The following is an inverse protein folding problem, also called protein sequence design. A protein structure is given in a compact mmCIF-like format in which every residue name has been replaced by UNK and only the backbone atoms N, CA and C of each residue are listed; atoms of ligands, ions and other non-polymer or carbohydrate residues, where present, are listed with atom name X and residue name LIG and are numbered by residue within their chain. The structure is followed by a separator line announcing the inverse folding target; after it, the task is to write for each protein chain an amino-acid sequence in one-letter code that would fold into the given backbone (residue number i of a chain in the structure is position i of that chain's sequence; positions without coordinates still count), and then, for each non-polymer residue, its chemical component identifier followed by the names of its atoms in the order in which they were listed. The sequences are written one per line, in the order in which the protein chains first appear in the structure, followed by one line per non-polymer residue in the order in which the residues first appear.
data_IF_435359369508
#
_entry.id   IF_435359369508
#
_cell.length_a   1.000
_cell.length_b   1.000
_cell.length_c   1.000
_cell.angle_alpha   90.00
_cell.angle_beta   90.00
_cell.angle_gamma   90.00
#
_symmetry.space_group_name_H-M   'P 1'
#
loop_
_entity.id
_entity.type
_entity.pdbx_description
1 polymer ?
#
# COMPACT_ATOMS: atom_id res chain seq x y z
N UNK A 1 -2.41 -15.38 -27.07
CA UNK A 1 -3.85 -15.47 -26.07
C UNK A 1 -2.30 -15.52 -25.01
N UNK A 2 -1.98 -15.02 -23.91
CA UNK A 2 -2.49 -13.76 -23.55
C UNK A 2 -1.76 -13.72 -21.92
N UNK A 3 -0.61 -13.22 -21.84
CA UNK A 3 0.14 -13.16 -20.74
C UNK A 3 0.66 -11.86 -19.90
N UNK A 4 0.20 -11.09 -18.86
CA UNK A 4 -0.07 -10.13 -18.75
C UNK A 4 0.93 -9.11 -18.95
N UNK A 5 1.07 -7.93 -19.46
CA UNK A 5 1.67 -6.58 -19.06
C UNK A 5 1.34 -6.43 -17.63
N UNK A 6 2.08 -6.99 -16.41
CA UNK A 6 2.98 -5.94 -15.20
C UNK A 6 3.01 -4.40 -15.90
N UNK A 7 1.50 -3.55 -15.61
CA UNK A 7 1.45 -2.42 -16.06
C UNK A 7 3.23 -1.47 -15.30
N UNK A 8 4.20 -1.65 -16.07
CA UNK A 8 5.04 -0.41 -16.09
C UNK A 8 4.19 0.94 -15.25
N UNK A 9 5.45 0.88 -14.31
CA UNK A 9 4.80 2.21 -13.24
C UNK A 9 5.73 3.96 -14.09
N UNK A 10 4.64 4.05 -14.92
CA UNK A 10 4.79 5.57 -15.02
C UNK A 10 4.16 6.77 -14.69
N UNK A 11 4.25 6.84 -13.60
CA UNK A 11 3.77 8.33 -12.78
C UNK A 11 3.81 7.85 -11.52
N UNK A 12 4.82 8.49 -10.25
CA UNK A 12 5.27 9.95 -10.05
C UNK A 12 5.88 10.61 -9.30
N UNK A 13 7.26 11.09 -9.97
CA UNK A 13 8.29 12.04 -10.11
C UNK A 13 8.01 13.13 -9.00
N UNK A 14 6.80 13.11 -8.09
CA UNK A 14 6.26 13.85 -7.20
C UNK A 14 7.14 13.96 -6.22
N UNK A 15 7.52 15.21 -5.70
CA UNK A 15 7.79 15.57 -4.94
C UNK A 15 7.14 14.94 -3.27
N UNK A 16 8.01 14.03 -2.10
CA UNK A 16 7.50 13.56 -0.98
C UNK A 16 6.69 15.03 -0.15
N UNK A 17 5.93 14.57 0.18
CA UNK A 17 5.35 15.46 1.82
C UNK A 17 6.69 15.95 2.50
N UNK A 18 6.36 16.88 3.13
CA UNK A 18 7.72 17.51 4.58
C UNK A 18 7.65 16.12 5.48
N UNK A 19 8.66 15.85 6.06
CA UNK A 19 8.50 14.84 7.27
C UNK A 19 7.29 15.07 8.28
N UNK A 20 6.58 14.50 9.13
CA UNK A 20 5.81 13.81 9.65
C UNK A 20 5.71 12.97 10.43
N UNK A 21 5.46 12.61 11.36
CA UNK A 21 5.34 11.61 12.30
C UNK A 21 3.61 10.50 11.46
N UNK A 22 2.97 11.29 11.32
CA UNK A 22 1.89 10.88 10.15
C UNK A 22 1.87 11.84 9.19
N UNK A 23 0.33 11.10 8.11
CA UNK A 23 0.13 11.59 6.68
C UNK A 23 -1.00 11.96 6.32
N UNK A 24 -1.62 12.35 5.92
CA UNK A 24 -2.95 12.78 5.15
C UNK A 24 -2.81 12.43 3.83
N UNK A 25 -3.88 12.74 3.38
CA UNK A 25 -3.96 12.50 1.99
C UNK A 25 -3.70 13.99 1.23
N UNK A 26 -2.50 13.68 0.31
CA UNK A 26 -2.02 15.29 -0.44
C UNK A 26 -3.29 16.08 -0.84
N UNK A 27 -3.11 16.79 -0.48
CA UNK A 27 -4.26 17.85 -1.19
C UNK A 27 -4.71 18.08 -2.86
N UNK A 28 -3.94 17.46 -3.60
CA UNK A 28 -4.03 17.61 -4.68
C UNK A 28 -4.56 15.95 -5.71
N UNK A 29 -4.29 14.95 -4.47
CA UNK A 29 -4.51 13.79 -5.01
C UNK A 29 -5.80 13.44 -4.41
N UNK A 30 -6.59 14.55 -3.32
CA UNK A 30 -7.38 14.24 -2.41
C UNK A 30 -8.52 15.22 -3.13
N UNK A 31 -8.45 16.13 -4.13
CA UNK A 31 -9.18 17.49 -4.99
C UNK A 31 -9.33 16.22 -6.43
N UNK A 32 -7.99 15.56 -6.56
CA UNK A 32 -8.07 14.51 -8.13
C UNK A 32 -9.63 13.23 -7.60
N UNK A 33 -9.65 12.98 -6.57
CA UNK A 33 -10.12 11.32 -5.86
C UNK A 33 -11.59 11.56 -5.99
N UNK A 34 -12.02 13.29 -5.29
CA UNK A 34 -13.39 14.07 -5.45
C UNK A 34 -13.81 13.88 -6.96
N UNK A 35 -13.12 14.92 -7.32
CA UNK A 35 -13.44 14.85 -9.19
C UNK A 35 -13.88 13.32 -9.80
N UNK A 36 -12.89 12.29 -9.58
CA UNK A 36 -13.19 10.61 -9.74
C UNK A 36 -14.10 10.12 -9.03
N UNK A 37 -15.07 10.49 -7.83
CA UNK A 37 -15.75 9.84 -7.50
C UNK A 37 -15.46 9.01 -6.42
N UNK A 38 -13.98 8.75 -6.35
CA UNK A 38 -13.39 7.82 -5.71
C UNK A 38 -14.02 8.50 -3.91
N UNK A 39 -13.82 9.73 -3.63
CA UNK A 39 -14.08 10.19 -2.10
C UNK A 39 -15.65 10.41 -2.35
N UNK A 40 -16.28 10.25 -2.07
CA UNK A 40 -17.73 10.98 -2.07
C UNK A 40 -18.69 10.71 -0.75
N UNK A 41 -19.61 11.46 -0.99
CA UNK A 41 -20.36 11.33 0.80
C UNK A 41 -19.66 11.84 2.09
N UNK A 42 -18.86 12.22 1.70
CA UNK A 42 -17.73 12.96 2.77
C UNK A 42 -16.33 11.78 3.30
N UNK A 43 -16.48 10.66 2.14
CA UNK A 43 -15.48 9.69 2.80
C UNK A 43 -14.44 9.12 1.37
N UNK A 44 -13.63 8.38 1.41
CA UNK A 44 -13.40 7.21 0.95
C UNK A 44 -13.87 5.99 1.85
N UNK A 45 -14.36 5.18 0.86
CA UNK A 45 -15.27 3.96 1.04
C UNK A 45 -13.87 2.77 0.99
N UNK A 46 -13.43 2.09 2.13
CA UNK A 46 -12.85 0.59 2.51
C UNK A 46 -12.55 -0.14 1.52
N UNK A 47 -11.30 -0.44 0.49
CA UNK A 47 -11.35 -1.12 -0.14
C UNK A 47 -11.71 -2.67 0.70
N UNK A 48 -12.29 -3.51 -0.07
CA UNK A 48 -13.29 -4.45 0.36
C UNK A 48 -12.39 -5.58 0.22
N UNK A 49 -11.24 -5.51 0.00
CA UNK A 49 -9.52 -6.15 -0.36
C UNK A 49 -8.76 -6.20 0.62
N UNK A 50 -9.24 -4.97 1.85
CA UNK A 50 -7.94 -4.52 2.33
C UNK A 50 -7.97 -5.47 4.01
N UNK A 51 -7.00 -5.69 4.56
CA UNK A 51 -7.03 -6.65 5.79
C UNK A 51 -5.44 -6.33 6.06
N UNK A 52 -5.58 -6.42 7.39
CA UNK A 52 -4.03 -6.54 8.04
C UNK A 52 -3.20 -7.99 7.73
N UNK A 53 -1.77 -7.10 7.29
CA UNK A 53 -0.92 -8.86 6.72
C UNK A 53 -0.75 -9.77 7.49
N UNK A 54 -1.03 -9.80 8.71
CA UNK A 54 -1.15 -10.90 9.50
C UNK A 54 -2.14 -11.81 9.18
N UNK A 55 -3.19 -11.72 8.82
CA UNK A 55 -4.38 -12.17 8.28
C UNK A 55 -4.12 -12.93 6.80
N UNK A 56 -3.12 -12.76 6.04
CA UNK A 56 -2.22 -13.14 5.43
C UNK A 56 -1.45 -14.05 5.16
N UNK A 57 -0.63 -14.19 6.37
CA UNK A 57 0.44 -15.04 6.74
C UNK A 57 -0.71 -16.57 7.29
N UNK A 58 0.42 -17.42 6.08
CA UNK A 58 0.05 -18.88 6.36
C UNK A 58 1.40 -20.01 6.35
N UNK A 59 1.95 -20.33 7.80
CA UNK A 59 3.17 -20.64 7.90
C UNK A 59 4.13 -19.42 7.45
N UNK A 60 4.94 -20.09 6.53
CA UNK A 60 6.37 -19.20 6.05
C UNK A 60 6.24 -18.42 5.25
N UNK A 61 4.66 -18.28 5.04
CA UNK A 61 3.80 -17.60 3.48
C UNK A 61 3.02 -15.83 3.45
N UNK A 62 3.36 -15.34 2.69
CA UNK A 62 1.74 -14.65 2.87
C UNK A 62 1.17 -14.87 1.75
N UNK A 63 0.56 -15.62 1.98
CA UNK A 63 -0.69 -15.95 1.06
C UNK A 63 -0.31 -17.82 0.96
N UNK A 64 0.62 -17.45 -0.09
CA UNK A 64 1.25 -19.10 -0.38
C UNK A 64 2.21 -19.31 -1.27
N UNK A 65 3.32 -20.00 -1.51
CA UNK A 65 4.39 -20.45 -2.56
C UNK A 65 4.36 -19.52 -3.30
N UNK A 66 3.39 -19.39 -4.35
CA UNK A 66 3.37 -19.15 -5.72
C UNK A 66 2.75 -17.61 -5.98
N UNK A 67 2.47 -17.10 -4.49
CA UNK A 67 1.90 -15.68 -4.19
C UNK A 67 3.18 -14.77 -4.74
N UNK A 68 3.01 -13.77 -6.00
CA UNK A 68 3.53 -13.25 -6.93
C UNK A 68 3.16 -12.02 -7.17
N UNK A 69 2.96 -10.48 -6.33
CA UNK A 69 2.14 -9.47 -6.62
C UNK A 69 2.63 -8.50 -5.59
N UNK A 70 2.64 -7.12 -6.53
CA UNK A 70 3.00 -5.94 -5.82
C UNK A 70 1.78 -5.54 -5.71
N UNK A 71 1.85 -4.70 -3.91
CA UNK A 71 0.00 -4.16 -3.82
C UNK A 71 0.44 -2.57 -2.86
N UNK A 72 -0.38 -2.09 -2.74
CA UNK A 72 -0.56 -1.03 -2.06
C UNK A 72 -0.38 -1.70 -0.48
N UNK A 73 0.47 -0.90 0.31
CA UNK A 73 0.59 -1.14 1.39
C UNK A 73 0.00 0.46 2.43
N UNK A 74 -0.20 0.56 3.67
CA UNK A 74 0.30 1.95 4.23
C UNK A 74 -0.03 0.69 6.18
N UNK A 75 0.99 1.71 6.44
CA UNK A 75 0.85 1.84 8.23
C UNK A 75 -0.11 2.20 8.90
N UNK A 76 -0.95 2.10 9.53
CA UNK A 76 -2.28 2.89 10.18
C UNK A 76 -1.49 3.54 11.49
N UNK A 77 -2.26 4.12 12.15
CA UNK A 77 -2.21 4.80 13.41
C UNK A 77 -1.66 3.91 14.52
N UNK A 78 -2.26 2.52 14.76
CA UNK A 78 -1.82 1.76 15.56
C UNK A 78 -0.75 1.14 15.41
N UNK A 79 0.09 1.05 13.93
CA UNK A 79 1.56 0.30 13.74
C UNK A 79 0.47 -0.59 12.74
N UNK A 80 -0.22 -0.76 12.31
CA UNK A 80 -1.12 -2.19 11.35
C UNK A 80 -0.06 -2.05 9.74
N UNK A 81 0.23 -2.76 9.37
CA UNK A 81 0.51 -2.81 8.15
C UNK A 81 -0.94 -3.30 7.58
N UNK A 82 -1.61 -2.59 6.92
CA UNK A 82 -2.85 -2.81 5.90
C UNK A 82 -2.30 -2.90 4.42
N UNK A 83 -2.75 -3.84 3.72
CA UNK A 83 -3.02 -4.31 2.35
C UNK A 83 -3.78 -4.13 1.57
N UNK A 84 -3.93 -3.88 0.52
CA UNK A 84 -5.17 -4.88 -0.28
C UNK A 84 -4.50 -4.86 -2.13
N UNK A 85 -5.49 -5.44 -2.69
CA UNK A 85 -5.47 -5.45 -4.39
C UNK A 85 -5.65 -4.25 -4.98
N UNK A 86 -5.22 -3.63 -5.58
CA UNK A 86 -5.55 -2.23 -6.56
C UNK A 86 -6.42 -2.50 -7.98
N UNK A 87 -7.48 -2.02 -8.09
CA UNK A 87 -8.20 -1.62 -8.89
C UNK A 87 -7.38 -0.45 -9.75
N UNK A 88 -6.28 -0.54 -10.10
CA UNK A 88 -5.32 0.36 -10.80
C UNK A 88 -6.39 1.43 -11.93
N UNK A 89 -7.02 0.69 -12.95
CA UNK A 89 -7.33 1.45 -14.00
C UNK A 89 -9.00 1.98 -13.76
N UNK A 90 -9.44 1.36 -12.72
CA UNK A 90 -10.85 1.40 -12.51
C UNK A 90 -11.69 1.13 -13.71
N UNK A 91 -11.38 0.27 -14.18
CA UNK A 91 -11.91 -0.88 -15.41
C UNK A 91 -13.43 -1.08 -15.13
N UNK A 92 -13.43 -1.74 -14.22
CA UNK A 92 -14.70 -2.43 -13.78
C UNK A 92 -15.69 -1.92 -12.04
N UNK A 93 -14.53 -0.74 -12.27
CA UNK A 93 -15.47 0.13 -10.64
C UNK A 93 -14.31 0.97 -9.96
N UNK A 94 -14.65 1.93 -9.31
CA UNK A 94 -13.90 3.35 -8.88
C UNK A 94 -12.17 2.64 -8.56
N UNK A 95 -11.38 3.50 -8.65
CA UNK A 95 -10.41 2.94 -8.31
C UNK A 95 -9.95 2.65 -7.21
N UNK A 96 -8.95 1.94 -6.45
CA UNK A 96 -8.59 2.53 -4.70
C UNK A 96 -7.21 2.40 -4.67
N UNK A 97 -7.15 3.83 -4.37
CA UNK A 97 -5.68 4.38 -4.10
C UNK A 97 -5.41 4.00 -2.75
N UNK A 98 -4.27 3.83 -2.08
CA UNK A 98 -3.76 4.18 -0.87
C UNK A 98 -4.73 4.47 -0.18
N UNK A 99 -5.94 5.40 0.46
CA UNK A 99 -6.35 5.54 1.41
C UNK A 99 -7.46 4.73 1.31
N UNK A 100 -7.79 4.08 0.36
CA UNK A 100 -9.31 3.19 0.55
C UNK A 100 -9.12 2.38 1.13
N UNK A 101 -7.50 1.77 1.74
CA UNK A 101 -7.00 0.68 2.84
C UNK A 101 -7.32 0.39 3.96
N UNK A 102 -7.39 2.14 4.29
CA UNK A 102 -8.18 2.36 5.58
C UNK A 102 -9.27 2.70 6.30
N UNK A 103 -9.98 3.65 4.60
CA UNK A 103 -10.88 4.71 4.58
C UNK A 103 -11.42 5.24 5.21
N UNK A 104 -12.55 5.95 5.50
CA UNK A 104 -13.05 7.22 6.21
C UNK A 104 -13.09 8.58 5.41
N UNK A 105 -13.30 9.45 6.63
CA UNK A 105 -13.35 10.69 5.85
C UNK A 105 -12.08 11.44 6.05
N UNK A 106 -10.86 11.75 6.60
CA UNK A 106 -9.50 11.51 6.30
C UNK A 106 -8.91 10.59 6.88
N UNK A 107 -8.42 9.70 5.82
CA UNK A 107 -7.22 8.70 6.33
C UNK A 107 -6.50 9.23 6.97
N UNK A 108 -5.66 8.49 7.66
CA UNK A 108 -4.44 9.09 8.37
C UNK A 108 -3.63 7.40 8.17
N UNK A 109 -2.37 7.63 8.33
CA UNK A 109 -1.07 6.93 8.30
C UNK A 109 0.05 7.55 8.69
N UNK A 110 0.81 6.37 9.20
CA UNK A 110 2.13 6.67 9.92
C UNK A 110 3.01 6.57 8.50
N UNK A 111 2.75 5.62 7.45
CA UNK A 111 3.43 5.19 6.64
C UNK A 111 3.03 4.93 5.36
N UNK A 112 3.13 4.70 4.19
CA UNK A 112 2.24 4.48 2.78
C UNK A 112 3.73 3.53 1.72
N UNK A 113 3.44 2.55 1.26
CA UNK A 113 4.32 2.58 -0.11
C UNK A 113 3.81 1.20 -0.92
N UNK A 114 4.39 0.96 -1.85
CA UNK A 114 4.33 -0.29 -2.55
C UNK A 114 4.99 -1.49 -1.81
N UNK A 115 4.17 -3.06 -1.05
CA UNK A 115 4.96 -4.20 -0.83
C UNK A 115 5.03 -4.93 -2.27
N UNK A 116 6.54 -5.58 -2.08
CA UNK A 116 6.44 -6.83 -3.22
C UNK A 116 6.95 -8.15 -2.77
N UNK A 117 5.81 -8.84 -2.62
CA UNK A 117 5.87 -10.34 -2.80
C UNK A 117 6.28 -11.35 -3.78
N UNK A 118 7.36 -11.78 -3.45
CA UNK A 118 7.82 -12.89 -4.27
C UNK A 118 7.78 -13.94 -4.31
N UNK A 119 7.19 -15.30 -4.58
CA UNK A 119 7.39 -16.79 -3.87
C UNK A 119 6.56 -16.72 -2.62
N UNK A 120 5.52 -15.87 -2.85
CA UNK A 120 5.18 -15.68 -0.86
C UNK A 120 5.97 -15.52 0.20
N UNK A 121 7.03 -14.45 -0.30
CA UNK A 121 8.07 -13.62 0.77
C UNK A 121 8.19 -12.16 0.41
N UNK A 122 7.75 -11.69 1.48
CA UNK A 122 8.11 -10.21 1.18
C UNK A 122 9.69 -10.16 0.49
N UNK A 123 10.20 -9.70 -0.10
CA UNK A 123 11.08 -9.45 -1.61
C UNK A 123 11.24 -7.73 -0.82
N UNK A 124 11.31 -7.26 -0.79
CA UNK A 124 11.09 -5.56 -0.24
C UNK A 124 9.76 -4.82 -0.19
N UNK A 125 9.78 -3.46 0.43
CA UNK A 125 8.93 -2.60 0.65
C UNK A 125 9.61 -1.17 0.43
N UNK A 126 8.54 -0.44 -0.36
CA UNK A 126 9.35 1.30 -0.21
C UNK A 126 8.17 2.08 0.29
N UNK A 127 8.63 3.64 0.12
CA UNK A 127 7.79 4.77 0.76
C UNK A 127 6.79 5.36 -0.81
N UNK A 128 7.25 4.17 -1.69
CA UNK A 128 5.99 4.99 -3.25
C UNK A 128 4.47 5.11 -2.74
N UNK A 129 4.11 5.73 -2.24
CA UNK A 129 2.43 6.09 -2.28
C UNK A 129 2.45 7.72 -2.69
N UNK A 130 1.74 7.48 -3.84
CA UNK A 130 1.42 8.97 -5.15
C UNK A 130 0.13 9.64 -3.64
N UNK A 131 -0.86 9.19 -3.10
CA UNK A 131 -1.57 9.45 -2.62
C UNK A 131 -1.19 10.32 -0.96
N UNK A 132 -0.25 9.23 -0.15
CA UNK A 132 0.23 10.03 1.21
C UNK A 132 1.61 10.97 0.63
N UNK A 133 2.62 10.06 -0.04
CA UNK A 133 3.74 10.39 -0.46
C UNK A 133 4.22 10.57 0.91
N UNK A 134 4.63 9.81 1.38
CA UNK A 134 5.40 10.22 2.70
C UNK A 134 7.05 10.00 2.35
N UNK A 135 7.63 10.67 3.54
CA UNK A 135 8.95 11.18 3.56
C UNK A 135 9.90 9.90 3.54
N UNK A 136 11.16 9.99 2.72
CA UNK A 136 11.96 8.66 2.78
C UNK A 136 12.35 7.98 4.40
N UNK A 137 12.45 9.59 5.23
CA UNK A 137 12.65 9.45 6.75
C UNK A 137 11.59 8.27 7.28
N UNK A 138 10.17 8.41 6.88
CA UNK A 138 9.48 7.65 7.47
C UNK A 138 9.97 6.22 7.21
N UNK A 139 10.58 5.54 6.49
CA UNK A 139 10.82 4.34 6.07
C UNK A 139 11.41 3.57 7.32
N UNK A 140 11.75 4.44 8.46
CA UNK A 140 11.87 3.98 10.10
C UNK A 140 10.51 3.24 10.56
N UNK A 141 9.34 3.82 10.62
CA UNK A 141 8.23 3.34 10.96
C UNK A 141 7.93 1.85 10.23
N UNK A 142 8.28 1.86 8.80
CA UNK A 142 8.08 0.67 7.94
C UNK A 142 8.90 -0.47 8.63
N UNK A 143 10.37 0.11 8.43
CA UNK A 143 11.16 -1.13 9.02
C UNK A 143 10.96 -1.91 10.53
N UNK A 144 10.41 -0.52 11.09
CA UNK A 144 10.19 -1.37 12.60
C UNK A 144 8.79 -2.09 12.53
N UNK A 145 7.74 -1.96 11.64
CA UNK A 145 6.47 -2.55 11.67
C UNK A 145 6.68 -4.14 10.72
N UNK A 146 7.54 -4.20 9.76
CA UNK A 146 7.80 -5.14 9.59
C UNK A 146 8.67 -6.09 10.26
N UNK A 147 9.86 -5.12 11.31
CA UNK A 147 10.80 -5.80 11.71
C UNK A 147 9.91 -7.12 12.84
N UNK A 148 8.63 -6.65 12.86
CA UNK A 148 7.94 -7.88 14.16
C UNK A 148 7.70 -8.63 13.15
N UNK A 149 7.72 -8.74 12.12
CA UNK A 149 7.09 -9.97 11.77
C UNK A 149 8.53 -11.21 11.51
N UNK A 150 8.44 -12.95 11.48
CA UNK A 150 8.92 -13.65 11.33
C UNK A 150 9.97 -13.15 10.18
N UNK A 151 11.23 -13.25 10.81
CA UNK A 151 12.74 -13.73 9.45
C UNK A 151 12.08 -14.45 8.54
N UNK A 152 11.26 -15.57 8.54
CA UNK A 152 10.88 -16.26 7.88
C UNK A 152 9.94 -16.21 6.48
N UNK A 153 9.43 -15.03 6.78
CA UNK A 153 8.48 -14.13 5.81
C UNK A 153 8.86 -13.56 4.94
N UNK A 154 10.65 -13.69 4.96
CA UNK A 154 11.07 -12.37 4.18
C UNK A 154 12.28 -13.59 3.10
N UNK A 155 12.05 -13.05 1.61
CA UNK A 155 13.11 -13.44 0.68
C UNK A 155 14.67 -13.62 1.49
N UNK A 156 15.32 -14.65 1.33
CA UNK A 156 16.89 -14.34 1.48
C UNK A 156 17.14 -13.80 0.44
N UNK A 157 18.26 -12.39 1.02
CA UNK A 157 19.17 -12.18 -0.06
C UNK A 157 19.88 -12.96 -0.51
N UNK A 158 20.18 -13.31 -1.95
CA UNK A 158 20.99 -14.00 -2.37
C UNK A 158 22.02 -13.32 -2.63
N UNK A 159 23.34 -14.22 -2.24
CA UNK A 159 24.95 -14.07 -2.45
C UNK A 159 24.61 -13.95 -4.18
#
# INVERSE_FOLDING_TARGET
MGSGASGKYTGTSSQSQPYAPSYHVEPKMHQSDIDKGIYHDGKYDKNPTAKNLNEMINGNYIGNKNTNVDMPYVIDMHGNIIIGSRNGNGKNGLATPHPTLIGGKDPEVQMAGMLHIHGGKIASYDNISGHFKPNSKSMTVADEAFGKLSPRLFKKKGH
#
